data_IF_489937923011
#
_entry.id   IF_489937923011
#
_cell.length_a   1.000
_cell.length_b   1.000
_cell.length_c   1.000
_cell.angle_alpha   90.00
_cell.angle_beta   90.00
_cell.angle_gamma   90.00
#
_symmetry.space_group_name_H-M   'P 1'
#
loop_
_entity.id
_entity.type
_entity.pdbx_description
1 polymer ?
#
# COMPACT_ATOMS: atom_id res chain seq x y z
N UNK A 1 -10.76 18.51 12.33
CA UNK A 1 -9.20 18.29 11.35
C UNK A 1 -10.08 17.36 9.64
N UNK A 2 -9.30 17.21 8.76
CA UNK A 2 -9.87 16.74 7.47
C UNK A 2 -9.32 15.62 7.68
N UNK A 3 -9.40 14.43 7.03
CA UNK A 3 -9.30 13.26 6.53
C UNK A 3 -7.26 13.16 6.57
N UNK A 4 -7.18 14.31 5.59
CA UNK A 4 -5.66 14.32 5.02
C UNK A 4 -4.30 14.59 6.12
N UNK A 5 -5.13 14.94 6.86
CA UNK A 5 -4.24 15.79 8.10
C UNK A 5 -3.98 15.01 8.91
N UNK A 6 -5.31 13.87 9.45
CA UNK A 6 -4.87 13.05 10.42
C UNK A 6 -4.13 11.87 9.77
N UNK A 7 -4.17 11.27 8.34
CA UNK A 7 -2.71 10.76 7.72
C UNK A 7 -1.76 11.45 7.63
N UNK A 8 -1.26 13.09 7.17
CA UNK A 8 -0.46 13.51 7.32
C UNK A 8 0.13 13.26 9.06
N UNK A 9 -0.33 13.82 9.73
CA UNK A 9 0.38 13.91 11.28
C UNK A 9 0.42 12.62 11.15
N UNK A 10 -0.43 11.40 11.45
CA UNK A 10 0.53 10.49 11.58
C UNK A 10 1.55 9.93 11.13
N UNK A 11 1.59 9.88 9.41
CA UNK A 11 3.04 9.74 8.59
C UNK A 11 4.64 10.05 9.58
N UNK A 12 3.97 11.33 9.90
CA UNK A 12 5.06 12.02 10.50
C UNK A 12 5.32 11.49 11.66
N UNK A 13 4.34 10.91 12.63
CA UNK A 13 4.64 10.55 14.03
C UNK A 13 5.34 8.90 13.51
N UNK A 14 5.35 8.23 12.60
CA UNK A 14 5.06 7.26 12.27
C UNK A 14 6.93 7.02 11.84
N UNK A 15 7.50 7.77 11.03
CA UNK A 15 8.63 8.10 10.56
C UNK A 15 10.07 7.96 11.00
N UNK A 16 9.41 8.34 12.42
CA UNK A 16 11.06 7.98 12.75
C UNK A 16 10.86 6.79 14.43
N UNK A 17 10.06 5.79 14.26
CA UNK A 17 9.06 5.23 14.59
C UNK A 17 9.70 3.66 13.57
N UNK A 18 9.48 3.56 12.64
CA UNK A 18 10.07 2.80 11.65
C UNK A 18 11.61 3.02 10.77
N UNK A 19 11.98 4.20 11.42
CA UNK A 19 13.36 4.35 10.51
C UNK A 19 14.30 3.66 11.85
N UNK A 20 13.69 3.91 13.16
CA UNK A 20 15.01 3.27 14.36
C UNK A 20 14.86 1.97 14.56
N UNK A 21 13.51 0.95 13.87
CA UNK A 21 13.47 -0.57 13.66
C UNK A 21 14.31 -0.78 12.01
N UNK A 22 14.67 -0.18 11.04
CA UNK A 22 15.01 -0.63 9.76
C UNK A 22 13.66 -0.55 9.42
N UNK A 23 12.78 -0.43 9.48
CA UNK A 23 11.28 -1.32 8.76
C UNK A 23 11.07 0.60 7.42
N UNK A 24 10.07 -0.08 6.41
CA UNK A 24 9.51 1.05 5.68
C UNK A 24 8.31 1.41 5.41
N UNK A 25 7.77 2.89 6.29
CA UNK A 25 6.57 2.98 6.09
C UNK A 25 5.89 2.77 4.66
N UNK A 26 4.88 2.20 4.21
CA UNK A 26 3.97 2.15 2.97
C UNK A 26 3.00 3.20 2.65
N UNK A 27 2.37 3.35 3.62
CA UNK A 27 1.08 3.94 3.68
C UNK A 27 0.28 4.29 5.12
N UNK A 28 -0.32 5.41 5.25
CA UNK A 28 -1.15 5.82 6.14
C UNK A 28 -2.57 6.16 5.79
N UNK A 29 -3.80 5.26 6.48
CA UNK A 29 -5.25 5.48 5.51
C UNK A 29 -6.26 6.07 6.82
N UNK A 30 -6.95 6.77 6.53
CA UNK A 30 -8.14 7.33 7.50
C UNK A 30 -9.35 6.80 6.97
N UNK A 31 -9.95 5.50 7.47
CA UNK A 31 -11.40 4.94 6.26
C UNK A 31 -12.23 4.66 7.79
N UNK A 32 -13.52 5.12 6.82
CA UNK A 32 -14.83 4.82 7.81
C UNK A 32 -15.28 3.35 7.23
N UNK A 33 -15.52 2.52 7.94
CA UNK A 33 -15.80 1.40 7.02
C UNK A 33 -17.38 0.44 8.71
N UNK A 34 -18.33 0.84 7.69
CA UNK A 34 -19.63 0.73 8.34
C UNK A 34 -19.47 1.78 9.52
N UNK A 35 -19.45 0.95 10.74
CA UNK A 35 -20.29 2.33 11.53
C UNK A 35 -18.48 2.52 12.43
N UNK A 36 -17.42 2.51 12.04
CA UNK A 36 -16.38 2.85 12.54
C UNK A 36 -15.43 3.36 11.86
N UNK A 37 -14.88 4.06 12.19
CA UNK A 37 -13.17 4.59 12.25
C UNK A 37 -12.03 3.99 11.96
N UNK A 38 -11.18 3.82 10.75
CA UNK A 38 -9.57 3.41 10.94
C UNK A 38 -8.96 3.95 10.95
N UNK A 39 -7.65 4.10 11.64
CA UNK A 39 -6.10 4.76 11.04
C UNK A 39 -5.10 3.69 11.18
N UNK A 40 -5.30 3.23 9.83
CA UNK A 40 -4.55 2.51 9.25
C UNK A 40 -3.35 3.06 8.93
N UNK A 41 -2.00 2.09 9.52
CA UNK A 41 -0.77 2.07 9.27
C UNK A 41 -0.84 0.59 8.23
N UNK A 42 0.59 1.05 7.36
CA UNK A 42 1.12 -0.46 6.12
C UNK A 42 2.50 -0.09 6.48
N UNK A 43 3.30 -1.09 7.09
CA UNK A 43 4.91 -1.37 7.26
C UNK A 43 5.15 -2.72 6.65
N UNK A 44 6.78 -2.53 6.23
CA UNK A 44 7.56 -4.06 5.38
C UNK A 44 8.80 -3.55 5.72
N UNK A 45 9.51 -4.95 6.18
CA UNK A 45 10.77 -4.63 5.81
C UNK A 45 11.49 -6.26 5.16
N UNK A 46 12.53 -5.53 4.31
CA UNK A 46 13.45 -6.72 4.15
C UNK A 46 13.21 -8.14 4.73
N UNK A 47 12.72 -9.36 4.05
CA UNK A 47 12.19 -10.79 4.06
C UNK A 47 11.05 -10.83 4.75
N UNK A 48 10.04 -9.42 4.95
CA UNK A 48 8.81 -9.31 5.08
C UNK A 48 8.41 -8.90 6.68
N UNK A 49 7.30 -7.84 7.15
CA UNK A 49 7.30 -7.96 8.37
C UNK A 49 6.60 -9.07 8.85
N UNK A 50 6.52 -9.22 10.31
CA UNK A 50 6.39 -9.63 11.45
C UNK A 50 4.84 -8.78 12.10
N UNK A 51 3.92 -9.91 12.62
CA UNK A 51 3.03 -9.72 13.56
C UNK A 51 3.59 -9.32 15.10
N UNK A 52 5.03 -9.61 15.68
CA UNK A 52 5.71 -9.04 16.41
C UNK A 52 6.04 -7.19 16.16
N UNK A 53 6.38 -7.12 14.87
CA UNK A 53 6.97 -6.06 14.64
C UNK A 53 5.74 -5.02 14.54
N UNK A 54 4.62 -5.45 13.89
CA UNK A 54 3.48 -4.48 13.80
C UNK A 54 2.68 -4.41 15.52
N UNK A 55 3.15 -5.32 16.12
CA UNK A 55 2.61 -4.97 17.72
C UNK A 55 3.62 -4.13 17.97
N UNK A 56 4.63 -4.45 18.30
CA UNK A 56 5.93 -3.18 18.89
C UNK A 56 5.55 -1.13 18.25
N UNK A 57 5.15 -1.66 16.63
CA UNK A 57 5.15 -0.33 15.98
C UNK A 57 3.48 0.66 16.31
N UNK A 58 2.72 -0.48 16.86
CA UNK A 58 1.35 0.07 17.23
C UNK A 58 1.47 0.68 18.46
N UNK A 59 2.22 -0.16 19.51
CA UNK A 59 2.08 0.19 20.93
C UNK A 59 2.74 2.03 21.23
N UNK A 60 4.03 1.66 19.70
CA UNK A 60 4.91 3.23 19.91
C UNK A 60 3.76 4.12 19.30
N UNK A 61 3.11 3.89 18.36
CA UNK A 61 2.35 4.98 18.00
C UNK A 61 0.85 5.21 19.02
N UNK A 62 0.24 4.19 19.04
CA UNK A 62 -0.57 4.94 20.12
C UNK A 62 -0.44 5.28 21.23
N UNK A 63 0.96 5.71 21.83
CA UNK A 63 1.60 6.35 22.95
C UNK A 63 1.47 7.16 22.00
N UNK A 64 2.52 7.91 21.38
CA UNK A 64 2.38 9.39 20.90
C UNK A 64 1.00 9.55 19.71
N UNK A 65 -0.19 8.74 19.91
CA UNK A 65 -1.59 9.62 19.33
C UNK A 65 -2.29 9.77 20.36
N UNK A 66 -2.05 9.11 21.36
CA UNK A 66 -2.84 9.61 23.05
C UNK A 66 -2.26 10.64 23.79
N UNK A 67 -0.63 10.97 23.59
CA UNK A 67 -0.29 11.99 24.10
C UNK A 67 -0.82 13.07 23.11
N UNK A 68 -0.42 12.95 22.17
CA UNK A 68 -0.69 14.62 20.62
C UNK A 68 -2.36 14.91 20.68
N UNK A 69 -2.91 13.74 20.66
CA UNK A 69 -4.95 13.69 20.96
C UNK A 69 -5.38 14.50 19.97
N UNK A 70 -4.82 14.29 18.96
CA UNK A 70 -5.29 15.47 17.85
C UNK A 70 -6.52 14.61 16.88
N UNK A 71 -6.84 13.70 17.12
CA UNK A 71 -7.82 12.98 16.36
C UNK A 71 -9.09 12.89 17.52
N UNK A 72 -10.38 13.80 16.86
CA UNK A 72 -11.43 13.65 17.69
C UNK A 72 -12.46 12.51 17.57
N UNK A 73 -12.24 11.91 16.73
CA UNK A 73 -13.35 10.40 16.17
C UNK A 73 -13.05 9.16 16.67
N UNK A 74 -13.82 8.87 17.56
CA UNK A 74 -13.59 7.29 17.75
C UNK A 74 -12.80 6.71 17.09
N UNK A 75 -11.94 5.59 17.08
CA UNK A 75 -11.39 5.07 15.87
C UNK A 75 -10.45 3.76 16.61
N UNK A 76 -10.35 2.90 15.60
CA UNK A 76 -9.39 1.28 15.71
C UNK A 76 -8.03 1.99 14.90
N UNK A 77 -7.06 1.46 16.08
CA UNK A 77 -5.90 1.63 14.94
C UNK A 77 -5.54 0.24 14.75
N UNK A 78 -4.94 0.26 13.55
CA UNK A 78 -4.34 -0.98 12.87
C UNK A 78 -2.84 -0.62 12.34
N UNK A 79 -2.22 -1.76 12.51
CA UNK A 79 -0.90 -1.58 11.98
C UNK A 79 -0.28 -2.95 11.25
N UNK A 80 -0.57 -3.36 10.25
CA UNK A 80 -0.05 -4.62 9.28
C UNK A 80 0.91 -4.27 8.33
N UNK A 81 0.86 -5.56 7.52
CA UNK A 81 1.30 -5.46 6.11
C UNK A 81 0.94 -4.97 5.08
N UNK A 82 1.54 -4.42 4.17
CA UNK A 82 0.79 -4.54 2.89
C UNK A 82 -0.38 -5.39 2.16
N UNK A 83 0.12 -6.66 2.53
CA UNK A 83 -0.45 -8.14 2.34
C UNK A 83 -0.20 -8.49 0.93
N UNK A 84 -0.89 -9.27 0.61
CA UNK A 84 -0.98 -10.10 -0.79
C UNK A 84 -2.63 -9.28 -1.65
N UNK A 85 -3.20 -8.75 -1.14
CA UNK A 85 -4.51 -8.47 -1.43
C UNK A 85 -4.58 -6.56 -1.55
N UNK A 86 -3.62 -5.91 -1.13
CA UNK A 86 -3.58 -4.67 -1.45
C UNK A 86 -3.79 -3.77 -2.68
N UNK A 87 -4.54 -3.26 -3.02
CA UNK A 87 -4.01 -2.71 -4.67
C UNK A 87 -2.98 -1.65 -4.73
N UNK A 88 -2.39 -1.96 -5.53
CA UNK A 88 -1.27 -0.96 -6.00
C UNK A 88 -2.71 0.87 -6.16
N UNK A 89 -2.00 2.49 -5.81
CA UNK A 89 -3.14 3.21 -5.94
C UNK A 89 -2.65 4.49 -6.02
N UNK A 90 -1.74 4.43 -5.10
CA UNK A 90 -1.06 5.80 -5.14
C UNK A 90 0.16 5.68 -5.67
N UNK A 91 0.74 6.74 -6.41
CA UNK A 91 2.30 6.76 -6.68
C UNK A 91 3.65 6.03 -6.02
N UNK A 92 3.43 6.44 -5.12
CA UNK A 92 4.38 5.61 -4.16
C UNK A 92 4.59 4.13 -4.20
N UNK A 93 3.02 3.36 -4.51
CA UNK A 93 2.82 2.12 -4.39
C UNK A 93 3.71 1.66 -5.57
N UNK A 94 3.42 2.00 -6.77
CA UNK A 94 3.61 1.56 -7.71
C UNK A 94 5.65 2.13 -8.00
N UNK A 95 5.59 3.53 -7.09
CA UNK A 95 7.18 3.21 -7.43
C UNK A 95 8.00 2.22 -6.20
N UNK A 96 7.65 1.88 -5.39
CA UNK A 96 7.81 0.50 -4.42
C UNK A 96 8.00 -0.86 -5.48
N UNK A 97 6.88 -1.14 -6.21
CA UNK A 97 6.53 -2.16 -6.99
C UNK A 97 7.41 -2.06 -8.10
N UNK A 98 8.45 -1.03 -8.67
CA UNK A 98 9.07 -1.12 -10.29
C UNK A 98 10.14 -2.29 -9.94
N UNK A 99 9.95 -3.36 -10.59
CA UNK A 99 11.21 -4.47 -10.75
C UNK A 99 10.41 -5.50 -10.16
N UNK A 100 9.47 -5.08 -9.74
CA UNK A 100 8.70 -6.59 -8.87
C UNK A 100 7.65 -6.92 -9.83
N UNK A 101 7.07 -8.53 -9.99
CA UNK A 101 6.13 -9.30 -10.44
C UNK A 101 4.59 -8.42 -9.78
N UNK A 102 3.90 -8.12 -10.64
CA UNK A 102 2.40 -7.13 -10.49
C UNK A 102 1.46 -8.42 -11.30
N UNK A 103 0.29 -8.32 -10.88
CA UNK A 103 -0.62 -9.01 -12.01
C UNK A 103 -1.99 -7.71 -11.84
N UNK A 104 -2.02 -7.52 -13.19
CA UNK A 104 -3.22 -6.64 -13.36
C UNK A 104 -4.21 -7.15 -14.55
N UNK A 105 -5.90 -6.67 -13.39
CA UNK A 105 -6.86 -7.09 -13.94
C UNK A 105 -8.02 -5.81 -14.35
N UNK A 106 -8.35 -6.41 -16.24
CA UNK A 106 -8.36 -5.61 -17.04
C UNK A 106 -10.61 -5.48 -16.68
N UNK A 107 -10.99 -4.37 -16.91
CA UNK A 107 -12.55 -4.39 -17.23
C UNK A 107 -12.82 -5.07 -18.12
N UNK A 108 -12.20 -5.09 -19.04
CA UNK A 108 -12.54 -5.72 -20.47
C UNK A 108 -11.10 -6.61 -21.51
N UNK A 109 -11.38 -7.82 -21.63
CA UNK A 109 -10.19 -8.99 -21.86
C UNK A 109 -9.84 -8.23 -23.52
N UNK A 110 -8.30 -8.35 -23.79
CA UNK A 110 -7.45 -8.20 -24.54
C UNK A 110 -7.53 -9.93 -24.84
N UNK A 111 -7.32 -10.09 -26.26
CA UNK A 111 -7.30 -11.43 -26.87
C UNK A 111 -8.26 -12.58 -26.01
N UNK A 112 -9.47 -12.12 -25.47
CA UNK A 112 -10.15 -12.85 -24.56
C UNK A 112 -9.35 -13.29 -23.04
N UNK A 113 -8.53 -12.52 -22.60
CA UNK A 113 -7.48 -12.75 -21.62
C UNK A 113 -7.76 -11.64 -20.77
N UNK A 114 -8.24 -11.30 -19.41
CA UNK A 114 -8.50 -9.89 -18.29
C UNK A 114 -7.06 -10.20 -17.66
N UNK A 115 -6.64 -11.04 -17.28
CA UNK A 115 -5.96 -10.97 -16.02
C UNK A 115 -4.19 -11.51 -16.84
N UNK A 116 -3.43 -10.25 -16.29
CA UNK A 116 -2.11 -10.47 -16.62
C UNK A 116 -0.69 -10.25 -15.85
N UNK A 117 -0.26 -10.83 -16.01
CA UNK A 117 1.34 -10.92 -15.01
C UNK A 117 2.52 -10.72 -15.26
N UNK A 118 3.44 -9.65 -14.65
CA UNK A 118 4.52 -9.02 -15.69
C UNK A 118 5.77 -8.64 -14.34
N UNK A 119 6.45 -7.94 -14.92
CA UNK A 119 7.68 -6.96 -13.76
C UNK A 119 7.01 -5.70 -14.12
N UNK A 120 6.82 -4.83 -13.20
CA UNK A 120 6.41 -3.78 -13.39
C UNK A 120 7.75 -2.85 -13.71
N UNK A 121 7.82 -2.60 -15.67
CA UNK A 121 9.26 -1.53 -15.81
C UNK A 121 8.80 -0.10 -15.48
N UNK A 122 8.09 0.69 -15.68
CA UNK A 122 7.66 1.75 -15.96
C UNK A 122 5.95 1.93 -15.26
N UNK A 123 5.90 3.39 -15.09
CA UNK A 123 4.37 3.72 -14.93
C UNK A 123 4.27 4.85 -15.39
N UNK A 124 3.11 6.09 -15.40
CA UNK A 124 3.28 7.16 -15.49
C UNK A 124 1.38 7.48 -15.29
N UNK A 125 0.73 8.80 -15.24
CA UNK A 125 -0.44 9.32 -14.73
C UNK A 125 -1.58 8.51 -15.82
N UNK A 126 -0.92 7.84 -16.84
CA UNK A 126 -2.03 7.69 -17.99
C UNK A 126 -2.25 6.15 -18.11
N UNK A 127 -0.65 5.06 -17.74
CA UNK A 127 -0.50 3.71 -18.43
C UNK A 127 0.66 3.27 -17.29
N UNK A 128 0.79 1.93 -17.67
CA UNK A 128 1.49 1.08 -17.02
C UNK A 128 2.07 0.02 -18.04
N UNK A 129 3.47 0.02 -17.27
CA UNK A 129 4.27 -0.95 -18.21
C UNK A 129 4.95 -1.77 -18.27
N UNK A 130 4.39 -3.06 -18.58
CA UNK A 130 4.74 -4.86 -17.68
C UNK A 130 5.83 -4.93 -18.55
N UNK A 131 7.15 -5.93 -18.54
CA UNK A 131 7.54 -6.64 -19.25
C UNK A 131 7.30 -7.99 -18.76
N UNK A 132 6.92 -9.47 -19.97
CA UNK A 132 6.27 -10.29 -20.08
C UNK A 132 7.25 -11.50 -19.76
N UNK A 133 6.62 -12.45 -19.57
CA UNK A 133 7.57 -13.56 -19.64
C UNK A 133 8.51 -13.94 -20.78
N UNK A 134 7.95 -13.43 -22.11
CA UNK A 134 8.42 -13.86 -23.15
C UNK A 134 9.44 -12.65 -23.40
N UNK A 135 9.46 -11.57 -22.29
CA UNK A 135 11.12 -10.31 -22.83
C UNK A 135 9.96 -9.46 -23.41
N UNK A 136 8.57 -9.18 -23.81
CA UNK A 136 8.12 -8.47 -24.42
C UNK A 136 7.44 -7.62 -23.21
N UNK A 137 7.39 -6.19 -24.13
CA UNK A 137 6.40 -5.19 -23.12
C UNK A 137 5.23 -5.22 -23.23
N UNK A 138 4.04 -5.27 -22.23
CA UNK A 138 3.13 -4.34 -22.85
C UNK A 138 2.60 -3.54 -21.66
N UNK A 139 1.56 -2.31 -22.55
CA UNK A 139 1.30 -0.86 -21.58
C UNK A 139 -0.36 -0.90 -21.98
N UNK A 140 -0.99 -0.84 -20.67
CA UNK A 140 -1.96 -0.97 -19.72
C UNK A 140 -2.20 0.32 -19.49
N UNK A 141 -3.09 1.09 -20.03
CA UNK A 141 -4.13 2.53 -19.94
C UNK A 141 -4.74 2.37 -18.61
N UNK A 142 -4.12 2.89 -17.56
CA UNK A 142 -5.03 2.89 -16.24
C UNK A 142 -6.36 2.77 -16.16
N UNK A 143 -6.92 3.74 -17.13
CA UNK A 143 -8.30 3.47 -17.24
C UNK A 143 -9.05 2.11 -17.17
N UNK A 144 -7.93 1.57 -18.19
CA UNK A 144 -8.66 0.52 -17.98
C UNK A 144 -8.20 -1.04 -17.25
N UNK A 145 -7.58 -0.59 -16.32
CA UNK A 145 -7.16 -1.81 -15.43
C UNK A 145 -8.29 -1.67 -14.28
N UNK A 146 -9.33 -2.85 -14.11
CA UNK A 146 -10.16 -2.84 -12.96
C UNK A 146 -9.24 -3.01 -11.57
N UNK A 147 -7.54 -3.41 -11.36
CA UNK A 147 -7.33 -3.65 -10.08
C UNK A 147 -5.62 -4.10 -10.77
N UNK A 148 -4.63 -3.87 -9.99
CA UNK A 148 -3.07 -4.28 -9.96
C UNK A 148 -2.65 -4.25 -8.49
N UNK A 149 -2.14 -5.23 -8.49
CA UNK A 149 -1.00 -5.51 -7.16
C UNK A 149 -0.40 -6.50 -7.18
N UNK A 150 0.49 -6.67 -6.24
CA UNK A 150 1.87 -7.71 -6.03
C UNK A 150 1.40 -8.61 -6.17
N UNK A 151 2.20 -9.56 -7.34
CA UNK A 151 1.75 -10.91 -7.58
C UNK A 151 2.48 -11.93 -6.71
N UNK A 152 1.77 -12.98 -6.44
CA UNK A 152 2.71 -13.80 -5.18
C UNK A 152 2.26 -15.36 -5.87
N UNK A 153 4.13 -15.91 -5.69
CA UNK A 153 3.86 -17.20 -6.49
C UNK A 153 4.26 -17.85 -5.81
N UNK A 154 3.36 -19.41 -5.11
CA UNK A 154 3.36 -20.14 -4.39
C UNK A 154 3.82 -21.23 -5.16
#
# INVERSE_FOLDING_TARGET
MAKKDYESRTEAMLMPIVETKGFELVDVEWVKEGANWYLRAYIDKENGITVDDCEEVSRALSDLLDEEDFISENYILEVSSPGLDRPLKKEKDFARSIGKDVEVKLFKAINKEKEFVGILKAYDEDAVTLEMEDETEMQFKRSDIARIRLAFFF
#
